data_IF_535634297163
#
_entry.id   IF_535634297163
#
_cell.length_a   1.000
_cell.length_b   1.000
_cell.length_c   1.000
_cell.angle_alpha   90.00
_cell.angle_beta   90.00
_cell.angle_gamma   90.00
#
_symmetry.space_group_name_H-M   'P 1'
#
loop_
_entity.id
_entity.type
_entity.pdbx_description
1 polymer ?
#
# COMPACT_ATOMS: atom_id res chain seq x y z
N UNK A 1 61.14 -71.26 -4.27
CA UNK A 1 60.66 -71.30 -5.63
C UNK A 1 59.07 -70.79 -5.90
N UNK A 2 59.30 -69.66 -5.91
CA UNK A 2 58.10 -68.73 -6.40
C UNK A 2 57.17 -68.05 -7.81
N UNK A 3 56.53 -68.66 -8.17
CA UNK A 3 56.71 -67.46 -9.47
C UNK A 3 55.59 -66.86 -9.48
N UNK A 4 55.77 -66.06 -10.36
CA UNK A 4 54.85 -64.38 -10.15
C UNK A 4 53.89 -64.36 -10.76
N UNK A 5 52.51 -64.12 -11.05
CA UNK A 5 51.11 -64.64 -11.28
C UNK A 5 51.52 -62.87 -12.03
N UNK A 6 51.30 -62.55 -13.38
CA UNK A 6 51.13 -61.85 -14.43
C UNK A 6 49.29 -61.44 -14.51
N UNK A 7 48.86 -60.25 -14.17
CA UNK A 7 47.50 -59.63 -14.48
C UNK A 7 47.39 -58.99 -15.68
N UNK A 8 46.75 -59.24 -17.10
CA UNK A 8 46.65 -58.92 -18.02
C UNK A 8 45.20 -57.88 -18.07
N UNK A 9 45.39 -56.51 -17.83
CA UNK A 9 44.76 -55.75 -18.01
C UNK A 9 43.89 -55.86 -19.16
N UNK A 10 42.67 -56.01 -19.34
CA UNK A 10 41.91 -55.73 -20.37
C UNK A 10 41.12 -54.40 -20.28
N UNK A 11 41.43 -53.35 -20.99
CA UNK A 11 41.12 -52.26 -21.16
C UNK A 11 39.96 -52.23 -22.10
N UNK A 12 38.65 -52.16 -21.47
CA UNK A 12 36.99 -51.43 -21.85
C UNK A 12 37.14 -50.42 -22.71
N UNK A 13 36.84 -50.34 -23.89
CA UNK A 13 36.44 -48.87 -24.34
C UNK A 13 34.85 -48.46 -24.39
N UNK A 14 34.76 -47.59 -23.36
CA UNK A 14 33.57 -47.28 -23.08
C UNK A 14 32.83 -46.07 -24.10
N UNK A 15 31.63 -46.62 -24.72
CA UNK A 15 31.20 -46.07 -26.06
C UNK A 15 30.71 -44.90 -25.45
N UNK A 16 31.10 -43.85 -26.46
CA UNK A 16 31.28 -42.17 -26.85
C UNK A 16 29.30 -41.91 -27.19
N UNK A 17 28.71 -42.14 -25.70
CA UNK A 17 27.35 -41.67 -25.86
C UNK A 17 27.35 -39.91 -26.49
N UNK A 18 26.76 -39.97 -27.60
CA UNK A 18 26.71 -38.78 -28.09
C UNK A 18 25.18 -37.70 -27.40
N UNK A 19 25.57 -36.75 -27.13
CA UNK A 19 24.34 -36.20 -26.66
C UNK A 19 23.87 -35.36 -27.26
N UNK A 20 22.47 -35.70 -27.89
CA UNK A 20 21.50 -35.01 -28.65
C UNK A 20 21.29 -33.03 -28.17
N UNK A 21 21.75 -31.94 -29.23
CA UNK A 21 21.52 -30.85 -28.73
C UNK A 21 20.53 -30.88 -28.46
N UNK A 22 20.21 -30.07 -26.91
CA UNK A 22 19.03 -29.80 -26.31
C UNK A 22 18.05 -28.75 -27.21
N UNK A 23 16.91 -29.09 -27.15
CA UNK A 23 15.86 -28.56 -27.90
C UNK A 23 15.87 -27.08 -27.61
N UNK A 24 15.49 -26.27 -28.60
CA UNK A 24 14.72 -24.64 -28.08
C UNK A 24 14.29 -24.60 -27.22
N UNK A 25 14.32 -24.17 -26.01
CA UNK A 25 13.06 -23.75 -25.01
C UNK A 25 11.94 -23.47 -25.76
N UNK A 26 10.55 -23.89 -24.88
CA UNK A 26 9.31 -23.40 -25.79
C UNK A 26 9.03 -21.97 -25.34
N UNK A 27 8.67 -21.24 -25.92
CA UNK A 27 8.11 -20.00 -25.94
C UNK A 27 7.65 -19.74 -24.85
N UNK A 28 7.63 -18.87 -23.71
CA UNK A 28 7.17 -18.59 -22.47
C UNK A 28 5.64 -18.00 -22.91
N UNK A 29 4.70 -19.19 -22.45
CA UNK A 29 3.39 -18.50 -22.98
C UNK A 29 3.59 -17.29 -21.47
N UNK A 30 3.07 -15.92 -22.33
CA UNK A 30 3.19 -14.65 -22.04
C UNK A 30 1.65 -14.76 -21.25
N UNK A 31 1.33 -15.04 -19.91
CA UNK A 31 -0.09 -15.52 -19.17
C UNK A 31 -0.47 -13.88 -19.20
N UNK A 32 -1.36 -13.07 -20.03
CA UNK A 32 -2.05 -11.71 -19.96
C UNK A 32 -2.48 -11.98 -18.35
N UNK A 33 -1.81 -11.64 -17.17
CA UNK A 33 -2.84 -10.58 -15.91
C UNK A 33 -3.94 -10.09 -16.23
N UNK A 34 -5.10 -10.74 -16.32
CA UNK A 34 -6.73 -9.60 -16.06
C UNK A 34 -6.56 -8.99 -14.60
N UNK A 35 -6.39 -7.68 -14.26
CA UNK A 35 -6.78 -6.93 -12.96
C UNK A 35 -7.88 -7.61 -12.49
N UNK A 36 -7.42 -8.05 -11.20
CA UNK A 36 -8.89 -8.55 -10.73
C UNK A 36 -9.71 -7.16 -10.58
N UNK A 37 -10.87 -6.88 -10.74
CA UNK A 37 -11.61 -6.35 -10.43
C UNK A 37 -11.70 -5.58 -9.38
N UNK A 38 -11.46 -3.98 -9.49
CA UNK A 38 -11.68 -3.30 -7.82
C UNK A 38 -12.12 -1.89 -8.36
N UNK A 39 -12.24 -0.98 -7.18
CA UNK A 39 -12.73 0.59 -7.12
C UNK A 39 -12.08 1.13 -7.59
N UNK A 40 -12.12 1.70 -8.71
CA UNK A 40 -11.20 2.91 -9.40
C UNK A 40 -11.66 4.00 -9.46
N UNK A 41 -10.87 5.58 -9.38
CA UNK A 41 -11.56 6.68 -9.40
C UNK A 41 -10.34 7.35 -10.66
N UNK A 42 -11.09 7.31 -11.66
CA UNK A 42 -10.35 7.84 -13.26
C UNK A 42 -10.11 9.06 -13.56
N UNK A 43 -10.93 10.16 -12.58
CA UNK A 43 -11.15 11.22 -13.08
C UNK A 43 -10.52 11.68 -11.44
N UNK A 44 -9.41 11.08 -10.36
CA UNK A 44 -9.37 11.92 -9.28
C UNK A 44 -7.46 11.67 -9.88
N UNK A 45 -6.75 12.43 -8.83
CA UNK A 45 -5.50 12.61 -9.27
C UNK A 45 -4.77 11.17 -8.69
N UNK A 46 -3.64 11.37 -9.40
CA UNK A 46 -2.38 9.96 -9.22
C UNK A 46 -2.28 10.05 -7.62
N UNK A 47 -2.28 10.75 -6.90
CA UNK A 47 -2.20 10.59 -5.49
C UNK A 47 -3.00 10.59 -4.61
N UNK A 48 -4.44 10.10 -5.26
CA UNK A 48 -5.43 9.95 -4.83
C UNK A 48 -6.24 8.79 -5.28
N UNK A 49 -5.72 8.18 -6.58
CA UNK A 49 -5.73 7.13 -7.46
C UNK A 49 -4.81 6.18 -6.94
N UNK A 50 -3.37 6.73 -6.05
CA UNK A 50 -2.50 5.63 -4.98
C UNK A 50 -2.95 5.12 -3.48
N UNK A 51 -3.54 6.42 -2.92
CA UNK A 51 -4.57 6.14 -1.58
C UNK A 51 -5.60 4.61 -1.69
N UNK A 52 -6.45 5.69 -3.13
CA UNK A 52 -7.53 4.46 -3.03
C UNK A 52 -7.08 3.07 -3.24
N UNK A 53 -6.24 2.71 -4.01
CA UNK A 53 -5.53 1.70 -4.48
C UNK A 53 -4.94 0.68 -3.48
N UNK A 54 -4.06 1.71 -2.41
CA UNK A 54 -3.32 1.24 -1.25
C UNK A 54 -4.25 0.84 -0.05
N UNK A 55 -5.98 1.48 -0.13
CA UNK A 55 -6.83 0.73 0.90
C UNK A 55 -7.16 -0.24 0.54
N UNK A 56 -7.70 -0.78 -1.04
CA UNK A 56 -8.30 -1.43 -0.99
C UNK A 56 -6.74 -2.93 -1.37
N UNK A 57 -5.67 -2.28 -1.11
CA UNK A 57 -4.58 -3.75 -1.60
C UNK A 57 -4.53 -4.23 0.08
N UNK A 58 -4.32 -3.03 1.08
CA UNK A 58 -4.02 -3.56 2.39
C UNK A 58 -4.60 -3.69 3.55
N UNK A 59 -6.30 -4.14 3.31
CA UNK A 59 -7.44 -4.06 4.21
C UNK A 59 -8.02 -4.73 3.63
N UNK A 60 -9.21 -5.08 3.73
CA UNK A 60 -10.54 -5.79 3.38
C UNK A 60 -11.54 -4.66 3.29
N UNK A 61 -11.49 -3.90 3.21
CA UNK A 61 -12.58 -2.63 2.96
C UNK A 61 -12.95 -2.53 1.25
N UNK A 62 -14.29 -3.13 0.85
CA UNK A 62 -14.99 -3.68 -0.35
C UNK A 62 -15.83 -2.55 0.14
N UNK A 63 -16.39 -2.01 1.04
CA UNK A 63 -17.59 -1.00 1.00
C UNK A 63 -17.20 0.50 0.07
N UNK A 64 -18.10 1.04 -1.16
CA UNK A 64 -17.58 2.24 -1.52
C UNK A 64 -17.62 3.37 -0.84
N UNK A 65 -19.13 3.13 0.13
CA UNK A 65 -18.78 4.07 0.99
C UNK A 65 -17.64 4.53 2.20
N UNK A 66 -17.59 3.37 2.57
CA UNK A 66 -16.41 3.63 3.23
C UNK A 66 -14.90 4.10 2.99
N UNK A 67 -14.73 3.59 1.65
CA UNK A 67 -13.45 4.41 0.48
C UNK A 67 -13.53 5.66 0.66
N UNK A 68 -14.89 5.49 -0.28
CA UNK A 68 -15.69 7.15 -0.38
C UNK A 68 -15.23 8.15 0.59
N UNK A 69 -15.24 7.78 2.31
CA UNK A 69 -15.11 8.39 3.66
C UNK A 69 -13.68 8.66 3.83
N UNK A 70 -12.87 7.71 4.10
CA UNK A 70 -11.88 7.69 4.06
C UNK A 70 -10.98 9.07 3.61
N UNK A 71 -11.51 8.43 1.68
CA UNK A 71 -11.10 9.71 1.09
C UNK A 71 -11.57 11.51 0.49
N UNK A 72 -12.59 11.31 1.39
CA UNK A 72 -12.89 12.83 1.86
C UNK A 72 -12.45 13.50 2.72
N UNK A 73 -11.90 12.35 4.27
CA UNK A 73 -10.95 12.82 5.53
C UNK A 73 -10.26 13.02 5.06
N UNK A 74 -9.81 12.66 3.96
CA UNK A 74 -8.25 12.78 3.58
C UNK A 74 -7.74 14.25 2.83
N UNK A 75 -8.44 13.94 2.36
CA UNK A 75 -8.96 15.33 0.99
C UNK A 75 -8.78 16.35 1.79
N UNK A 76 -9.74 16.33 3.18
CA UNK A 76 -10.22 17.73 4.14
C UNK A 76 -8.50 18.10 5.10
N UNK A 77 -7.98 17.16 5.02
CA UNK A 77 -6.53 17.07 5.75
C UNK A 77 -5.24 17.77 5.13
N UNK A 78 -5.05 17.10 4.39
CA UNK A 78 -3.97 17.55 2.76
C UNK A 78 -4.51 17.89 1.91
N UNK A 79 -5.72 17.78 1.34
CA UNK A 79 -5.44 17.62 -0.05
C UNK A 79 -4.57 16.45 -0.98
N UNK A 80 -4.29 15.60 -0.41
CA UNK A 80 -3.34 14.82 -0.48
C UNK A 80 -2.04 14.63 -0.74
N UNK A 81 -1.55 15.95 -0.06
CA UNK A 81 -0.01 16.60 -0.07
C UNK A 81 0.94 16.04 1.12
N UNK A 82 1.05 15.24 0.83
CA UNK A 82 2.59 14.08 1.71
C UNK A 82 3.24 14.93 2.80
N UNK A 83 3.78 16.23 2.07
CA UNK A 83 4.83 16.94 2.53
C UNK A 83 4.40 18.20 2.93
N UNK A 84 2.76 18.17 3.33
CA UNK A 84 2.61 19.53 4.03
C UNK A 84 2.05 19.81 5.63
N UNK A 85 2.85 21.13 6.41
CA UNK A 85 2.87 20.91 7.47
C UNK A 85 1.95 21.79 7.62
N UNK A 86 1.44 22.15 8.63
CA UNK A 86 -0.02 23.16 9.19
C UNK A 86 0.95 24.54 8.85
N UNK A 87 -0.45 25.27 8.65
CA UNK A 87 -0.20 26.57 7.73
C UNK A 87 0.34 26.76 6.26
N UNK A 88 0.19 25.63 5.12
CA UNK A 88 0.15 25.05 4.04
C UNK A 88 2.05 25.29 3.66
N UNK A 89 2.89 25.31 4.43
CA UNK A 89 4.33 24.69 4.34
C UNK A 89 4.56 23.66 3.37
N UNK A 90 5.52 23.35 2.67
CA UNK A 90 5.64 22.69 2.04
C UNK A 90 7.67 22.16 2.21
N UNK A 91 7.29 21.18 3.15
CA UNK A 91 8.79 21.05 3.79
C UNK A 91 8.71 19.15 4.23
N UNK A 92 10.28 18.91 4.40
CA UNK A 92 10.25 17.69 5.06
C UNK A 92 9.87 16.76 6.30
N UNK A 93 9.66 16.07 6.17
CA UNK A 93 9.12 15.43 7.94
C UNK A 93 9.89 16.13 8.68
N UNK A 94 11.63 16.38 9.38
CA UNK A 94 12.55 16.62 9.87
C UNK A 94 12.13 18.38 9.84
N UNK A 95 11.41 18.73 9.18
CA UNK A 95 11.27 20.58 8.96
C UNK A 95 10.43 20.94 9.48
N UNK A 96 9.11 20.26 9.54
CA UNK A 96 7.75 20.51 10.16
C UNK A 96 7.89 20.65 11.94
N UNK A 97 8.28 22.11 12.50
CA UNK A 97 8.72 21.86 14.03
C UNK A 97 7.33 21.77 14.62
N UNK A 98 6.38 22.03 14.35
CA UNK A 98 4.80 21.98 14.80
C UNK A 98 3.68 22.14 14.18
N UNK A 99 2.62 22.23 14.55
CA UNK A 99 1.27 21.59 13.74
C UNK A 99 1.03 19.92 13.45
N UNK A 100 0.08 19.84 12.61
CA UNK A 100 -0.11 19.04 11.80
C UNK A 100 0.71 18.52 10.52
N UNK A 101 1.22 17.80 10.28
CA UNK A 101 2.08 16.89 8.96
C UNK A 101 1.62 16.32 8.31
N UNK A 102 1.33 16.13 7.03
CA UNK A 102 1.55 14.98 5.81
C UNK A 102 0.25 15.09 5.79
N UNK A 103 -0.10 14.11 5.18
CA UNK A 103 -1.80 12.62 4.92
C UNK A 103 -2.61 12.92 5.15
N UNK A 104 -2.75 13.04 7.17
CA UNK A 104 -3.81 13.65 7.50
C UNK A 104 -3.51 14.28 8.71
N UNK A 105 -2.55 14.93 8.53
CA UNK A 105 -2.45 16.13 9.86
C UNK A 105 -1.84 15.47 11.45
N UNK A 106 -1.03 14.35 11.04
CA UNK A 106 -0.40 14.14 12.42
C UNK A 106 -0.37 15.40 12.86
N UNK A 107 -1.12 15.48 14.34
CA UNK A 107 -0.93 16.65 15.18
C UNK A 107 0.08 16.12 16.38
N UNK A 108 -0.37 15.06 16.68
CA UNK A 108 0.23 14.25 18.02
C UNK A 108 1.67 14.09 18.82
N UNK A 109 2.10 14.44 19.13
CA UNK A 109 4.13 13.76 19.18
C UNK A 109 4.24 12.64 19.12
N UNK A 110 3.29 11.58 19.92
CA UNK A 110 3.12 10.00 19.38
C UNK A 110 2.90 9.35 18.16
N UNK A 111 1.87 10.16 17.22
CA UNK A 111 1.72 9.95 15.91
C UNK A 111 2.67 10.03 14.91
N UNK A 112 2.90 11.65 15.09
CA UNK A 112 3.74 12.43 14.51
C UNK A 112 5.64 11.30 14.47
N UNK A 113 5.93 10.88 15.29
CA UNK A 113 6.85 9.93 15.83
C UNK A 113 6.75 8.73 15.42
N UNK A 114 5.48 8.56 15.47
CA UNK A 114 5.41 7.05 14.66
C UNK A 114 5.54 6.79 13.75
N UNK A 115 5.19 8.06 12.37
CA UNK A 115 5.82 8.17 11.05
C UNK A 115 7.09 8.02 10.76
N UNK A 116 7.78 8.67 11.53
CA UNK A 116 9.47 8.68 11.83
C UNK A 116 9.78 7.11 11.91
N UNK A 117 9.48 6.31 12.76
CA UNK A 117 9.91 5.15 13.67
C UNK A 117 9.31 4.20 12.23
N UNK A 118 8.00 3.98 11.82
CA UNK A 118 7.71 3.31 11.07
C UNK A 118 8.33 3.37 9.84
N UNK A 119 9.23 4.17 9.42
CA UNK A 119 9.47 4.55 7.97
C UNK A 119 11.20 4.39 8.15
N UNK A 120 11.79 4.38 9.71
CA UNK A 120 13.14 4.21 9.90
C UNK A 120 13.03 2.55 9.74
N UNK A 121 12.43 2.01 10.39
CA UNK A 121 11.92 0.58 10.26
C UNK A 121 11.82 -0.15 8.68
N UNK A 122 10.92 0.09 8.40
CA UNK A 122 10.73 -0.45 7.12
C UNK A 122 10.94 0.23 5.62
N UNK A 123 12.01 1.13 5.62
CA UNK A 123 12.84 1.84 5.06
C UNK A 123 12.05 2.40 3.96
N UNK A 124 11.27 3.68 4.22
CA UNK A 124 10.58 4.52 3.79
C UNK A 124 10.37 6.10 4.07
N UNK A 125 10.10 6.98 2.92
CA UNK A 125 10.74 8.35 3.26
C UNK A 125 9.26 8.48 4.20
N UNK A 126 9.21 9.59 5.25
CA UNK A 126 8.41 9.90 5.99
C UNK A 126 7.36 11.15 5.55
N UNK A 127 8.47 11.78 4.36
CA UNK A 127 7.97 13.09 3.38
C UNK A 127 6.91 12.32 2.49
N UNK A 128 7.04 10.84 1.81
CA UNK A 128 6.60 10.30 0.51
C UNK A 128 4.77 9.73 0.97
N UNK A 129 4.29 10.07 -0.16
CA UNK A 129 3.06 9.57 -0.13
C UNK A 129 3.17 8.32 0.12
N UNK A 130 3.88 7.64 0.13
CA UNK A 130 4.28 6.04 -0.47
C UNK A 130 4.11 5.81 1.41
N UNK A 131 5.80 6.13 1.84
CA UNK A 131 5.28 5.96 3.47
C UNK A 131 4.51 6.46 4.56
N UNK A 132 3.59 7.97 4.29
CA UNK A 132 2.71 8.11 4.55
C UNK A 132 1.44 7.53 4.16
N UNK A 133 1.11 6.94 3.05
CA UNK A 133 -0.23 5.96 2.94
C UNK A 133 -0.24 4.56 3.83
N UNK A 134 1.09 4.05 4.14
CA UNK A 134 1.78 2.71 5.02
C UNK A 134 1.53 2.83 6.18
N UNK A 135 1.85 3.96 6.76
CA UNK A 135 1.78 4.48 8.16
C UNK A 135 0.76 5.00 8.31
N UNK A 136 -0.01 5.04 7.97
CA UNK A 136 -1.48 5.73 8.05
C UNK A 136 -2.37 4.49 8.17
N UNK A 137 -2.07 2.91 7.47
CA UNK A 137 -2.86 2.25 7.79
C UNK A 137 -2.59 1.35 8.34
N UNK A 138 -1.09 1.56 8.66
CA UNK A 138 -0.46 0.54 10.15
C UNK A 138 -0.58 0.96 11.20
N UNK A 139 -0.96 2.52 11.46
CA UNK A 139 -1.22 2.96 12.90
C UNK A 139 -2.15 2.50 13.35
N UNK A 140 -1.92 2.38 15.06
CA UNK A 140 -2.38 1.98 15.76
C UNK A 140 -3.81 2.46 16.11
N UNK A 141 -4.39 3.24 15.91
CA UNK A 141 -5.17 4.74 15.95
C UNK A 141 -6.32 4.07 14.69
N UNK A 142 -5.73 3.87 13.50
CA UNK A 142 -6.27 3.47 12.54
C UNK A 142 -6.51 1.68 12.35
N UNK A 143 -6.37 0.90 13.25
CA UNK A 143 -6.15 -0.32 13.25
C UNK A 143 -7.12 -0.46 14.40
N UNK A 144 -7.60 0.13 15.00
CA UNK A 144 -8.91 -0.14 15.90
C UNK A 144 -9.83 0.54 15.52
N UNK A 145 -10.22 1.14 14.36
CA UNK A 145 -11.39 1.25 13.62
C UNK A 145 -11.72 0.69 12.62
N UNK A 146 -10.56 -0.04 12.10
CA UNK A 146 -10.41 -0.71 10.86
C UNK A 146 -11.28 -1.48 11.03
N UNK A 147 -11.87 -2.70 11.72
CA UNK A 147 -13.69 -3.12 11.62
C UNK A 147 -14.47 -2.89 11.16
N UNK A 148 -14.75 -1.45 11.64
CA UNK A 148 -15.85 -0.73 10.89
C UNK A 148 -15.72 -0.41 9.46
N UNK A 149 -14.46 0.08 8.91
CA UNK A 149 -14.80 0.44 8.16
C UNK A 149 -14.65 -0.89 6.80
N UNK A 150 -14.01 -1.78 7.57
CA UNK A 150 -14.32 -2.98 6.57
C UNK A 150 -16.11 -4.14 6.98
N UNK A 151 -16.85 -2.95 7.63
CA UNK A 151 -17.97 -3.69 7.73
C UNK A 151 -18.91 -2.99 6.50
N UNK A 152 -19.51 -3.37 5.79
CA UNK A 152 -20.22 -3.21 4.38
C UNK A 152 -22.23 -2.68 4.67
N UNK A 153 -22.62 -2.02 3.90
CA UNK A 153 -24.02 -1.74 4.10
C UNK A 153 -24.49 -0.24 4.60
N UNK A 154 -23.30 0.19 5.09
CA UNK A 154 -23.69 1.75 5.82
C UNK A 154 -23.57 2.76 5.11
N UNK A 155 -24.02 3.98 5.46
CA UNK A 155 -23.78 5.44 4.83
C UNK A 155 -22.68 6.17 4.75
N UNK A 156 -22.28 6.75 4.74
CA UNK A 156 -21.53 7.93 4.82
C UNK A 156 -20.97 8.42 5.49
N UNK A 157 -22.37 8.94 6.14
CA UNK A 157 -22.47 9.55 7.59
C UNK A 157 -22.58 8.59 8.63
N UNK A 158 -22.70 7.47 8.60
CA UNK A 158 -22.41 6.02 9.68
C UNK A 158 -21.14 5.84 9.52
N UNK A 159 -20.25 6.05 8.48
CA UNK A 159 -18.72 5.92 8.42
C UNK A 159 -17.75 6.88 9.07
N UNK A 160 -18.70 8.59 8.70
CA UNK A 160 -18.27 9.41 9.57
C UNK A 160 -17.89 9.38 11.17
N UNK A 161 -18.23 8.55 11.98
CA UNK A 161 -18.37 8.46 12.84
C UNK A 161 -16.69 7.35 13.34
N UNK A 162 -16.67 6.49 12.96
CA UNK A 162 -15.28 5.50 13.29
C UNK A 162 -14.03 6.89 12.13
N UNK A 163 -14.59 7.50 11.41
CA UNK A 163 -13.14 8.45 10.90
C UNK A 163 -13.19 9.42 11.81
N UNK A 164 -14.17 10.01 12.59
CA UNK A 164 -14.14 11.25 13.87
C UNK A 164 -13.21 10.65 14.70
N UNK A 165 -13.16 9.41 15.31
CA UNK A 165 -12.68 8.80 16.42
C UNK A 165 -10.93 8.23 16.14
N UNK A 166 -11.00 8.24 14.49
CA UNK A 166 -9.62 7.98 14.03
C UNK A 166 -8.94 9.08 13.97
N UNK A 167 -9.44 10.17 13.52
CA UNK A 167 -8.54 11.35 13.35
C UNK A 167 -8.70 12.76 14.02
N UNK A 168 -9.51 12.46 15.36
CA UNK A 168 -9.85 13.38 16.47
C UNK A 168 -10.00 14.97 16.05
N UNK A 169 -10.83 15.30 14.63
CA UNK A 169 -10.78 16.89 14.46
C UNK A 169 -11.99 17.26 15.36
N UNK A 170 -11.87 18.70 15.46
CA UNK A 170 -12.33 19.46 16.37
C UNK A 170 -13.50 20.16 15.43
N UNK A 171 -13.03 20.03 14.13
CA UNK A 171 -14.48 20.68 13.18
C UNK A 171 -14.14 20.03 12.19
N UNK A 172 -15.82 19.67 11.75
CA UNK A 172 -16.09 18.43 10.80
C UNK A 172 -15.51 19.53 9.39
N UNK A 173 -15.90 20.28 8.99
CA UNK A 173 -15.34 21.23 7.72
C UNK A 173 -16.29 20.27 6.59
N UNK A 174 -15.42 20.32 5.73
CA UNK A 174 -16.16 19.86 3.92
C UNK A 174 -16.04 17.93 4.00
N UNK A 175 -15.82 17.20 4.98
CA UNK A 175 -15.21 15.62 5.48
C UNK A 175 -16.38 15.23 3.97
N UNK A 176 -17.40 15.06 5.03
CA UNK A 176 -18.55 14.51 4.42
C UNK A 176 -18.95 14.88 2.72
N UNK A 177 -19.24 16.06 2.34
CA UNK A 177 -19.31 16.68 1.44
C UNK A 177 -18.15 16.16 0.05
N UNK A 178 -16.81 15.87 1.27
CA UNK A 178 -15.67 15.35 0.00
C UNK A 178 -15.90 13.80 -0.10
N UNK A 179 -16.52 13.34 0.82
CA UNK A 179 -16.58 11.87 0.69
C UNK A 179 -18.19 11.97 -0.36
N UNK A 180 -19.10 12.52 -0.32
CA UNK A 180 -20.13 12.17 -1.24
C UNK A 180 -19.79 12.49 -2.74
N UNK A 181 -18.44 13.71 -2.64
CA UNK A 181 -17.89 13.72 -3.92
C UNK A 181 -16.87 12.26 -4.98
N UNK A 182 -16.38 12.13 -3.62
CA UNK A 182 -15.91 10.36 -4.65
C UNK A 182 -16.45 9.43 -4.53
N UNK A 183 -18.02 9.38 -3.93
CA UNK A 183 -19.18 8.29 -3.89
C UNK A 183 -19.30 8.48 -4.84
N UNK A 184 -19.57 9.57 -5.70
CA UNK A 184 -19.99 9.84 -7.11
C UNK A 184 -18.62 9.68 -8.20
N UNK A 185 -17.36 9.30 -7.96
CA UNK A 185 -16.27 9.51 -8.77
C UNK A 185 -15.94 8.06 -8.87
N UNK A 186 -15.84 7.27 -7.74
CA UNK A 186 -15.64 5.67 -7.51
C UNK A 186 -15.90 4.70 -8.16
N UNK A 187 -15.78 3.85 -8.77
CA UNK A 187 -16.38 3.33 -10.29
C UNK A 187 -15.92 1.77 -9.86
N UNK A 188 -16.71 0.53 -9.96
CA UNK A 188 -15.71 -0.59 -9.84
C UNK A 188 -16.07 -0.89 -11.62
N UNK A 189 -14.71 -1.25 -11.68
CA UNK A 189 -13.99 -1.91 -12.99
C UNK A 189 -12.77 -2.74 -12.69
#
# INVERSE_FOLDING_TARGET
>A
MILPLTITAVAMSAPFLMTLPDAPPSPEEVVEVVPEPSWQCPTCSPEEQYVLKELQAQTKIIDKNALATLMGNIKQESKFIPNICEGGARVSYTECKSGGYGLIQWTSIGRYKGLGNFCARFSCDPSSLEGQTRWMINEPIFQRYLPEFEGHGYTISQYMVPAYYWLGWGIKGNREVYAYDYERKIIWS
#
